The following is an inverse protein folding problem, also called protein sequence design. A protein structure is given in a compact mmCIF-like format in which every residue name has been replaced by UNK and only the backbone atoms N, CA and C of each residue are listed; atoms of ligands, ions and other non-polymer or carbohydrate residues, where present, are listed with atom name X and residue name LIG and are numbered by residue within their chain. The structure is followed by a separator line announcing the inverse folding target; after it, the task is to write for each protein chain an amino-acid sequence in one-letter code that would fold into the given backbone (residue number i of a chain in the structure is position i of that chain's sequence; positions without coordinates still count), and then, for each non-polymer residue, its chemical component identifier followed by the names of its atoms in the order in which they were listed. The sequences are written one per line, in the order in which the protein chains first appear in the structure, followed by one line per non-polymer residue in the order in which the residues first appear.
data_IF_491248536355
#
_entry.id   IF_491248536355
#
_cell.length_a   1.000
_cell.length_b   1.000
_cell.length_c   1.000
_cell.angle_alpha   90.00
_cell.angle_beta   90.00
_cell.angle_gamma   90.00
#
_symmetry.space_group_name_H-M   'P 1'
#
loop_
_entity.id
_entity.type
_entity.pdbx_description
1 polymer ?
#
# COMPACT_ATOMS: atom_id res chain seq x y z
N UNK A 1 -7.27 -9.39 19.50
CA UNK A 1 -5.78 -9.40 19.42
C UNK A 1 -5.21 -9.63 17.75
N UNK A 2 -4.75 -9.46 17.32
CA UNK A 2 -4.63 -9.29 15.75
C UNK A 2 -3.66 -10.00 15.03
N UNK A 3 -3.05 -10.99 16.13
CA UNK A 3 -2.26 -11.86 14.95
C UNK A 3 -3.19 -13.02 14.42
N UNK A 4 -4.30 -12.70 13.81
CA UNK A 4 -4.43 -13.43 13.10
C UNK A 4 -4.08 -13.60 11.59
N UNK A 5 -4.00 -15.01 11.40
CA UNK A 5 -2.81 -15.04 10.09
C UNK A 5 -3.86 -14.86 8.81
N UNK A 6 -3.08 -14.85 7.61
CA UNK A 6 -4.19 -15.38 6.60
C UNK A 6 -4.68 -16.10 6.30
N UNK A 7 -4.49 -16.85 6.44
CA UNK A 7 -4.73 -18.23 5.90
C UNK A 7 -5.95 -19.00 7.53
N UNK A 8 -5.76 -18.30 8.55
CA UNK A 8 -6.97 -18.44 9.66
C UNK A 8 -7.91 -17.61 9.12
N UNK A 9 -7.94 -16.22 8.35
CA UNK A 9 -9.10 -15.40 8.04
C UNK A 9 -9.44 -16.12 7.25
N UNK A 10 -8.77 -16.31 6.02
CA UNK A 10 -9.59 -17.32 4.66
C UNK A 10 -10.50 -18.76 5.27
N UNK A 11 -9.79 -19.26 6.23
CA UNK A 11 -10.38 -20.79 6.65
C UNK A 11 -11.45 -19.90 7.77
N UNK A 12 -11.97 -18.93 8.10
CA UNK A 12 -12.86 -18.45 9.04
C UNK A 12 -14.15 -18.18 8.07
N UNK A 13 -13.93 -17.62 6.77
CA UNK A 13 -14.65 -17.28 5.19
C UNK A 13 -14.91 -18.61 4.62
N UNK A 14 -14.96 -19.82 5.18
CA UNK A 14 -15.48 -21.11 4.67
C UNK A 14 -14.11 -21.64 3.57
N UNK A 15 -12.95 -20.80 2.81
CA UNK A 15 -12.31 -21.25 2.05
C UNK A 15 -11.57 -22.78 2.13
N UNK A 16 -11.86 -23.39 1.43
CA UNK A 16 -10.82 -24.61 1.43
C UNK A 16 -9.54 -24.67 1.67
N UNK A 17 -8.69 -25.80 2.15
CA UNK A 17 -7.36 -25.82 1.95
C UNK A 17 -6.88 -25.89 0.54
N UNK A 18 -7.32 -26.66 -0.40
CA UNK A 18 -6.92 -26.66 -1.61
C UNK A 18 -7.20 -25.38 -2.33
N UNK A 19 -8.25 -24.51 -2.20
CA UNK A 19 -8.35 -23.32 -2.34
C UNK A 19 -7.30 -21.84 -2.29
N UNK A 20 -6.78 -22.33 -0.96
CA UNK A 20 -5.98 -21.86 -0.30
C UNK A 20 -3.95 -22.04 -1.09
N UNK A 21 -4.13 -23.75 -1.20
CA UNK A 21 -3.06 -23.56 -1.82
C UNK A 21 -3.31 -23.18 -3.31
N UNK A 22 -4.24 -23.16 -4.59
CA UNK A 22 -4.41 -22.48 -5.62
C UNK A 22 -3.87 -21.14 -5.56
N UNK A 23 -4.33 -20.59 -4.53
CA UNK A 23 -4.09 -18.96 -4.27
C UNK A 23 -2.83 -18.78 -3.98
N UNK A 24 -2.32 -19.43 -3.21
CA UNK A 24 -0.42 -19.47 -2.86
C UNK A 24 0.19 -19.79 -4.30
N UNK A 25 -0.59 -20.28 -5.14
CA UNK A 25 0.29 -21.09 -6.61
C UNK A 25 0.60 -20.11 -7.51
N UNK A 26 -1.11 -19.24 -7.49
CA UNK A 26 -1.63 -18.05 -8.70
C UNK A 26 -0.23 -16.81 -7.61
N UNK A 27 -0.41 -16.98 -7.02
CA UNK A 27 0.55 -15.56 -6.38
C UNK A 27 1.74 -15.77 -6.88
N UNK A 28 2.16 -16.58 -6.44
CA UNK A 28 4.05 -17.39 -7.15
C UNK A 28 3.84 -17.11 -8.38
N UNK A 29 3.08 -17.33 -9.40
CA UNK A 29 2.93 -17.14 -10.80
C UNK A 29 2.76 -15.63 -11.16
N UNK A 30 1.86 -14.92 -10.08
CA UNK A 30 2.19 -13.29 -10.40
C UNK A 30 3.20 -12.34 -9.98
N UNK A 31 3.52 -12.88 -9.21
CA UNK A 31 5.07 -12.64 -8.94
C UNK A 31 6.41 -12.92 -9.34
N UNK A 32 6.23 -13.89 -10.85
CA UNK A 32 7.37 -14.33 -11.73
C UNK A 32 8.27 -15.64 -11.21
N UNK A 33 7.43 -15.74 -9.79
CA UNK A 33 8.09 -17.40 -9.26
C UNK A 33 7.72 -18.49 -9.75
N UNK A 34 9.22 -19.08 -9.84
CA UNK A 34 8.36 -20.76 -10.15
C UNK A 34 7.43 -21.15 -9.17
N UNK A 35 6.63 -22.45 -9.37
CA UNK A 35 5.80 -23.27 -8.78
C UNK A 35 6.37 -23.83 -7.45
N UNK A 36 7.92 -23.66 -7.55
CA UNK A 36 8.28 -24.06 -6.27
C UNK A 36 8.71 -23.21 -4.75
N UNK A 37 8.09 -22.06 -5.30
CA UNK A 37 7.77 -20.82 -3.94
C UNK A 37 6.91 -21.30 -3.66
N UNK A 38 5.54 -21.44 -4.15
CA UNK A 38 4.46 -21.92 -3.43
C UNK A 38 4.36 -22.55 -2.15
N UNK A 39 4.90 -23.81 -1.75
CA UNK A 39 4.97 -23.91 -0.23
C UNK A 39 5.57 -22.96 1.00
N UNK A 40 6.77 -22.19 -0.31
CA UNK A 40 7.67 -21.16 1.20
C UNK A 40 6.08 -20.02 1.76
N UNK A 41 5.41 -19.43 0.17
CA UNK A 41 4.29 -18.48 0.14
C UNK A 41 3.08 -19.12 1.12
N UNK A 42 3.20 -20.50 1.07
CA UNK A 42 2.05 -21.22 1.97
C UNK A 42 2.45 -21.26 3.46
N UNK A 43 3.77 -21.51 3.62
CA UNK A 43 4.04 -21.73 4.51
C UNK A 43 4.27 -19.89 5.70
N UNK A 44 4.69 -19.07 4.82
CA UNK A 44 4.36 -17.28 5.71
C UNK A 44 2.73 -17.34 5.75
N UNK A 45 1.81 -17.47 4.93
CA UNK A 45 0.40 -16.93 4.84
C UNK A 45 -0.12 -17.93 6.21
N UNK A 46 -0.04 -18.65 6.20
CA UNK A 46 -0.39 -19.87 7.12
C UNK A 46 0.35 -19.38 8.60
N UNK A 47 1.50 -18.68 8.92
CA UNK A 47 2.28 -18.61 10.03
C UNK A 47 2.56 -16.78 11.04
N UNK A 48 2.55 -16.28 9.66
CA UNK A 48 2.71 -14.79 9.76
C UNK A 48 1.14 -13.75 10.19
N UNK A 49 0.95 -13.03 11.05
CA UNK A 49 0.23 -12.32 11.26
C UNK A 49 -0.42 -11.39 10.44
N UNK A 50 -1.43 -10.89 9.92
CA UNK A 50 -1.43 -10.07 8.65
C UNK A 50 -0.82 -8.55 9.43
N UNK A 51 -0.16 -7.92 8.22
CA UNK A 51 0.65 -6.71 8.01
C UNK A 51 -0.32 -5.77 8.30
N UNK A 52 -0.33 -4.93 9.26
CA UNK A 52 -1.54 -3.43 9.45
C UNK A 52 -0.69 -2.73 7.87
N UNK A 53 -1.48 -2.54 7.86
CA UNK A 53 -1.59 -0.96 6.88
C UNK A 53 -2.23 0.27 6.56
N UNK A 54 -1.68 1.35 6.58
CA UNK A 54 -2.09 2.51 6.84
C UNK A 54 -1.96 3.24 4.86
N UNK A 55 -3.28 3.39 4.88
CA UNK A 55 -3.59 4.02 3.28
C UNK A 55 -4.03 5.48 3.63
N UNK A 56 -3.34 6.53 3.11
CA UNK A 56 -3.59 7.74 3.34
C UNK A 56 -3.81 8.61 1.60
N UNK A 57 -4.29 9.83 1.76
CA UNK A 57 -4.83 10.12 0.37
C UNK A 57 -4.30 11.71 0.49
N UNK A 58 -3.75 12.14 -0.56
CA UNK A 58 -2.69 13.50 -1.29
C UNK A 58 -3.91 14.28 -1.61
N UNK A 59 -3.24 15.09 -2.86
CA UNK A 59 -3.40 15.40 -4.03
C UNK A 59 -4.03 14.55 -5.08
N UNK A 60 -4.69 13.86 -5.38
CA UNK A 60 -5.21 12.38 -6.33
C UNK A 60 -6.84 12.15 -6.82
N UNK A 61 -7.60 11.30 -7.29
CA UNK A 61 -7.95 10.96 -7.94
C UNK A 61 -9.01 10.15 -7.78
N UNK A 62 -8.19 9.36 -6.73
CA UNK A 62 -8.60 7.93 -6.15
C UNK A 62 -8.90 6.69 -6.92
N UNK A 63 -8.07 7.05 -8.18
CA UNK A 63 -7.96 5.81 -9.45
C UNK A 63 -7.35 5.36 -8.87
N UNK A 64 -5.90 5.09 -8.01
CA UNK A 64 -5.11 3.77 -7.56
C UNK A 64 -5.24 3.08 -6.77
N UNK A 65 -6.62 3.55 -5.66
CA UNK A 65 -7.62 2.54 -4.88
C UNK A 65 -9.10 2.19 -5.35
N UNK A 66 -9.33 2.81 -6.60
CA UNK A 66 -10.42 2.30 -7.64
C UNK A 66 -9.31 0.87 -8.29
N UNK A 67 -8.44 1.08 -8.65
CA UNK A 67 -7.43 0.24 -9.63
C UNK A 67 -7.39 -1.27 -8.71
N UNK A 68 -6.92 -0.54 -7.68
CA UNK A 68 -6.52 -1.44 -6.65
C UNK A 68 -7.44 -2.81 -6.55
N UNK A 69 -9.27 -2.04 -5.97
CA UNK A 69 -10.05 -2.76 -6.05
C UNK A 69 -10.74 -3.54 -7.10
N UNK A 70 -9.83 -3.09 -8.41
CA UNK A 70 -10.27 -4.15 -9.62
C UNK A 70 -9.58 -5.10 -9.69
N UNK A 71 -8.32 -5.67 -8.66
CA UNK A 71 -7.43 -6.75 -8.92
C UNK A 71 -8.10 -7.65 -9.15
N UNK A 72 -8.03 -8.81 -10.05
CA UNK A 72 -8.67 -9.85 -10.23
C UNK A 72 -7.53 -11.36 -9.86
N UNK A 73 -6.34 -11.22 -9.67
CA UNK A 73 -5.12 -12.33 -9.28
C UNK A 73 -4.10 -11.78 -8.63
N UNK A 74 -4.31 -11.79 -7.25
CA UNK A 74 -5.72 -12.32 -6.45
C UNK A 74 -6.20 -11.19 -6.36
N UNK A 75 -7.96 -11.29 -6.23
CA UNK A 75 -8.63 -10.45 -5.73
C UNK A 75 -8.28 -9.80 -4.74
N UNK A 76 -8.44 -8.16 -5.00
CA UNK A 76 -8.55 -7.30 -4.05
C UNK A 76 -9.54 -7.54 -2.69
N UNK A 77 -10.48 -7.79 -2.84
CA UNK A 77 -11.20 -8.22 -1.64
C UNK A 77 -10.38 -9.44 -0.88
N UNK A 78 -9.78 -10.47 -1.40
CA UNK A 78 -9.38 -11.31 -0.43
C UNK A 78 -7.72 -10.73 0.08
N UNK A 79 -6.63 -9.87 -0.65
CA UNK A 79 -6.03 -8.88 -0.11
C UNK A 79 -6.48 -7.89 1.05
N UNK A 80 -7.46 -7.58 0.56
CA UNK A 80 -8.12 -6.63 2.07
C UNK A 80 -8.52 -7.26 3.17
N UNK A 81 -9.13 -8.22 3.23
CA UNK A 81 -9.75 -9.26 3.93
C UNK A 81 -9.10 -10.20 4.31
N UNK A 82 -7.73 -10.57 3.58
CA UNK A 82 -7.03 -11.89 5.13
C UNK A 82 -5.75 -11.67 4.84
N UNK A 83 -5.42 -10.72 4.21
CA UNK A 83 -3.54 -10.81 3.45
C UNK A 83 -3.02 -9.46 4.42
N UNK A 84 -3.62 -8.62 4.05
CA UNK A 84 -3.26 -7.24 4.91
C UNK A 84 -4.52 -7.36 6.08
N UNK A 85 -4.28 -6.09 6.77
CA UNK A 85 -5.02 -5.51 7.99
C UNK A 85 -5.29 -4.37 7.52
N UNK A 86 -6.54 -3.81 6.42
CA UNK A 86 -6.59 -2.13 6.05
C UNK A 86 -6.70 -1.89 7.40
N UNK A 87 -6.13 -1.01 8.13
CA UNK A 87 -6.50 -0.75 9.28
C UNK A 87 -7.21 0.76 9.19
N UNK A 88 -6.35 1.85 8.29
CA UNK A 88 -6.74 2.58 8.09
C UNK A 88 -6.90 3.11 6.85
N UNK A 89 -8.03 3.44 6.07
CA UNK A 89 -8.15 3.98 4.78
C UNK A 89 -9.64 5.14 5.22
N UNK A 90 -8.90 6.27 4.42
CA UNK A 90 -10.03 7.53 4.98
C UNK A 90 -10.99 7.81 3.63
N UNK A 91 -10.76 6.56 2.50
CA UNK A 91 -11.74 6.23 1.20
C UNK A 91 -12.81 5.49 1.28
N UNK A 92 -11.99 4.09 1.96
CA UNK A 92 -13.10 3.02 2.30
C UNK A 92 -13.76 2.46 3.52
N UNK A 93 -12.72 3.41 4.79
CA UNK A 93 -13.37 2.77 6.10
C UNK A 93 -14.76 3.78 6.16
N UNK A 94 -15.54 2.67 7.33
CA UNK A 94 -16.56 3.04 7.80
C UNK A 94 -16.65 4.84 8.60
N UNK A 95 -15.82 4.78 9.45
CA UNK A 95 -15.37 5.92 10.25
C UNK A 95 -15.06 7.07 9.56
N UNK A 96 -15.85 7.98 10.30
CA UNK A 96 -15.62 9.87 9.24
C UNK A 96 -15.00 10.76 10.68
N UNK A 97 -14.72 11.52 10.29
CA UNK A 97 -14.39 13.21 10.94
C UNK A 97 -13.68 12.89 12.17
N UNK A 98 -13.91 12.89 13.31
CA UNK A 98 -13.36 13.05 14.26
C UNK A 98 -12.83 11.45 14.42
N UNK A 99 -14.07 10.27 14.55
CA UNK A 99 -13.73 9.15 15.19
C UNK A 99 -12.38 8.08 14.27
N UNK A 100 -12.59 9.00 12.52
CA UNK A 100 -11.46 8.29 11.66
C UNK A 100 -10.18 9.19 12.27
N UNK A 101 -9.76 10.81 12.53
CA UNK A 101 -8.65 10.79 13.08
C UNK A 101 -7.96 10.12 14.43
N UNK A 102 -8.76 9.25 15.49
CA UNK A 102 -8.85 8.91 16.44
C UNK A 102 -8.40 7.52 16.04
N UNK A 103 -8.79 6.59 15.05
CA UNK A 103 -8.22 5.36 14.57
C UNK A 103 -6.73 5.58 13.56
N UNK A 104 -7.27 6.55 13.47
CA UNK A 104 -5.65 6.91 12.76
C UNK A 104 -4.60 6.94 13.58
N UNK A 105 -4.91 7.91 14.43
CA UNK A 105 -3.62 7.81 15.68
C UNK A 105 -3.66 6.70 16.77
N UNK A 106 -4.26 6.15 17.07
CA UNK A 106 -4.36 4.92 17.54
C UNK A 106 -3.99 3.47 16.81
N UNK A 107 -3.88 3.56 15.73
CA UNK A 107 -2.99 2.61 14.85
C UNK A 107 -1.31 2.75 14.31
N UNK A 108 -0.94 4.37 14.40
CA UNK A 108 0.23 4.76 14.12
C UNK A 108 1.00 4.54 15.25
N UNK A 109 0.14 4.19 16.67
CA UNK A 109 0.85 4.43 18.06
C UNK A 109 1.08 2.78 18.72
N UNK A 110 -0.26 2.29 18.26
CA UNK A 110 -0.18 0.30 18.20
C UNK A 110 0.84 -0.34 17.48
N UNK A 111 0.94 0.12 16.16
CA UNK A 111 2.00 -0.64 15.28
C UNK A 111 3.40 0.08 14.97
N UNK A 112 3.49 1.20 15.62
CA UNK A 112 4.23 1.74 15.50
C UNK A 112 5.91 0.94 14.97
N UNK A 113 6.68 1.56 14.10
CA UNK A 113 7.61 0.15 13.42
C UNK A 113 7.58 -1.19 12.63
N UNK A 114 5.82 -1.50 12.62
CA UNK A 114 5.47 -2.99 11.90
C UNK A 114 4.48 -2.71 10.92
N UNK A 115 3.77 -1.25 10.68
CA UNK A 115 3.09 -1.44 9.52
C UNK A 115 3.49 -0.85 8.29
N UNK A 116 3.09 -0.91 6.97
CA UNK A 116 3.21 -0.54 5.99
C UNK A 116 2.21 0.80 5.77
N UNK A 117 2.85 2.08 4.99
CA UNK A 117 2.55 3.24 4.80
C UNK A 117 2.44 3.26 3.17
N UNK A 118 0.97 2.90 2.78
CA UNK A 118 0.59 3.65 1.18
C UNK A 118 -0.04 4.86 1.39
N UNK A 119 0.19 5.64 0.30
CA UNK A 119 0.41 6.50 -0.15
C UNK A 119 -0.35 6.56 -1.26
N UNK A 120 -1.16 7.75 -1.77
CA UNK A 120 -1.80 7.43 -2.85
C UNK A 120 -2.04 9.35 -3.00
N UNK A 121 -1.55 9.65 -4.36
CA UNK A 121 -1.63 11.27 -4.16
C UNK A 121 -0.28 12.03 -3.77
N UNK A 122 0.04 13.17 -3.74
CA UNK A 122 1.18 13.92 -2.78
C UNK A 122 0.43 15.44 -2.56
N UNK A 123 1.60 15.72 -1.80
CA UNK A 123 1.63 16.97 -0.89
C UNK A 123 1.67 18.12 -1.28
N UNK A 124 0.65 19.15 -1.60
CA UNK A 124 1.22 20.39 -1.69
C UNK A 124 2.16 20.98 -0.92
N UNK A 125 3.32 21.63 -1.70
CA UNK A 125 4.35 22.58 -0.15
C UNK A 125 3.68 23.92 0.07
N UNK A 126 2.75 24.73 -1.23
CA UNK A 126 2.31 25.89 -1.33
C UNK A 126 1.50 26.16 -0.43
N UNK A 127 1.39 27.28 0.39
CA UNK A 127 0.97 28.07 1.58
C UNK A 127 0.91 27.03 2.56
N UNK A 128 1.60 26.50 2.82
CA UNK A 128 2.29 25.61 4.11
C UNK A 128 1.84 24.51 3.78
N UNK A 129 0.94 23.77 2.82
CA UNK A 129 0.06 22.83 2.72
C UNK A 129 -1.08 22.90 2.92
N UNK A 130 -1.73 24.37 2.75
CA UNK A 130 -3.55 24.34 3.15
C UNK A 130 -4.51 24.11 1.98
N UNK A 131 -3.58 23.93 0.19
CA UNK A 131 -4.40 23.17 -0.36
C UNK A 131 -4.90 21.95 -0.27
N UNK A 132 -4.26 21.16 0.02
CA UNK A 132 -4.90 19.46 1.05
C UNK A 132 -5.02 19.49 2.18
N UNK A 133 -6.02 19.19 2.77
CA UNK A 133 -6.01 19.16 4.20
C UNK A 133 -7.07 18.09 4.41
N UNK A 134 -6.49 17.37 5.51
CA UNK A 134 -6.99 16.10 5.82
C UNK A 134 -7.16 15.90 7.33
N UNK A 135 -8.22 15.66 7.74
CA UNK A 135 -8.82 15.05 9.03
C UNK A 135 -8.71 17.28 10.01
N UNK A 136 -8.68 17.92 8.64
CA UNK A 136 -8.36 19.43 10.03
C UNK A 136 -6.88 19.75 9.65
N UNK A 137 -5.93 18.99 9.50
CA UNK A 137 -4.47 19.35 9.32
C UNK A 137 -4.38 19.35 7.77
N UNK A 138 -3.31 20.08 7.24
CA UNK A 138 -2.29 20.03 5.90
C UNK A 138 -2.08 18.26 6.06
N UNK A 139 -2.27 17.84 5.04
CA UNK A 139 -1.81 16.45 4.41
C UNK A 139 -0.63 16.13 4.82
N UNK A 140 0.58 17.19 4.68
CA UNK A 140 1.87 16.98 4.34
C UNK A 140 2.24 16.51 6.02
N UNK A 141 1.73 16.98 7.00
CA UNK A 141 1.44 16.62 8.61
C UNK A 141 1.38 15.50 8.71
N UNK A 142 -0.27 14.91 8.41
CA UNK A 142 -0.63 13.67 7.94
C UNK A 142 0.53 12.43 7.55
N UNK A 143 1.33 13.12 6.14
CA UNK A 143 1.92 12.52 5.68
C UNK A 143 3.43 12.07 6.61
N UNK A 144 4.02 13.18 6.77
CA UNK A 144 5.04 12.99 7.76
C UNK A 144 4.92 11.82 9.29
N UNK A 145 3.83 12.43 9.73
CA UNK A 145 3.40 11.74 10.82
C UNK A 145 3.46 10.25 10.71
N UNK A 146 2.58 9.67 9.54
CA UNK A 146 2.35 8.25 9.61
C UNK A 146 4.23 8.04 9.29
N UNK A 147 4.63 8.44 8.35
CA UNK A 147 5.92 7.84 7.75
C UNK A 147 6.80 7.74 9.16
N UNK A 148 6.84 8.59 10.12
CA UNK A 148 7.64 8.10 10.98
C UNK A 148 7.64 6.98 11.53
N UNK A 149 6.88 6.27 11.75
CA UNK A 149 6.28 5.09 12.33
C UNK A 149 6.21 3.81 11.33
N UNK A 150 6.40 4.09 9.99
CA UNK A 150 6.17 3.23 9.17
C UNK A 150 7.49 2.04 9.00
N UNK A 151 7.28 1.27 8.99
CA UNK A 151 8.25 0.09 8.32
C UNK A 151 8.73 -0.33 7.24
N UNK A 152 7.56 0.53 6.11
CA UNK A 152 7.80 0.54 4.92
C UNK A 152 6.85 1.36 3.98
N UNK A 153 7.32 2.17 3.35
CA UNK A 153 6.22 3.33 2.35
C UNK A 153 6.01 2.54 0.92
N UNK A 154 4.96 2.66 0.51
CA UNK A 154 4.35 2.23 -0.83
C UNK A 154 3.72 3.76 -1.42
N UNK A 155 4.09 4.10 -2.66
CA UNK A 155 3.87 5.58 -3.72
C UNK A 155 2.96 5.06 -4.67
N UNK A 156 1.94 4.99 -4.33
CA UNK A 156 0.73 4.67 -5.37
C UNK A 156 0.40 5.42 -6.57
N UNK A 157 0.60 4.96 -7.84
CA UNK A 157 0.31 6.02 -8.81
C UNK A 157 1.52 6.86 -8.80
N UNK A 158 1.63 7.43 -10.09
CA UNK A 158 2.46 8.46 -11.00
C UNK A 158 2.24 9.48 -9.90
N UNK A 159 1.18 9.85 -9.08
CA UNK A 159 1.02 10.96 -8.35
C UNK A 159 2.07 10.84 -7.30
N UNK A 160 1.50 10.26 -6.52
CA UNK A 160 2.77 10.08 -5.17
C UNK A 160 3.96 9.96 -5.78
N UNK A 161 4.39 9.14 -6.60
CA UNK A 161 5.93 8.97 -7.06
C UNK A 161 6.74 9.88 -7.70
N UNK A 162 5.95 10.79 -8.94
CA UNK A 162 6.40 11.71 -9.22
C UNK A 162 6.01 13.42 -9.44
N UNK A 163 4.33 13.48 -8.84
CA UNK A 163 3.90 14.52 -8.88
C UNK A 163 3.02 14.48 -9.82
N UNK A 164 2.62 14.05 -11.18
CA UNK A 164 1.91 13.86 -12.04
C UNK A 164 1.31 14.94 -12.46
N UNK A 165 0.08 14.89 -12.89
CA UNK A 165 -1.03 16.56 -13.38
C UNK A 165 -0.83 17.60 -12.84
N UNK A 166 -0.77 17.15 -11.24
CA UNK A 166 -0.83 18.48 -10.15
C UNK A 166 0.68 18.90 -10.51
N UNK A 167 1.82 18.15 -10.38
CA UNK A 167 3.13 19.00 -10.78
C UNK A 167 2.97 19.77 -11.99
N UNK A 168 2.84 19.25 -12.74
CA UNK A 168 2.76 20.12 -14.06
C UNK A 168 3.14 21.68 -14.37
N UNK A 169 3.26 21.96 -15.02
CA UNK A 169 3.38 23.75 -14.85
C UNK A 169 2.65 24.35 -15.54
N UNK A 170 2.17 25.42 -14.95
CA UNK A 170 2.18 26.36 -13.81
C UNK A 170 1.61 25.17 -12.36
N UNK A 171 3.06 25.09 -11.42
CA UNK A 171 2.48 24.17 -10.49
C UNK A 171 2.07 25.39 -9.16
N UNK A 172 0.94 26.20 -8.64
CA UNK A 172 0.49 27.01 -8.06
C UNK A 172 0.53 26.25 -6.49
N UNK A 173 0.13 25.19 -6.36
CA UNK A 173 -0.06 24.34 -4.93
C UNK A 173 1.48 23.85 -4.90
N UNK A 174 2.90 24.19 -5.84
CA UNK A 174 4.25 23.53 -5.36
C UNK A 174 3.85 21.83 -5.08
N UNK A 175 2.56 21.13 -5.70
CA UNK A 175 2.66 20.13 -5.65
C UNK A 175 3.71 19.34 -5.85
N UNK A 176 4.37 17.98 -5.05
CA UNK A 176 5.73 17.44 -5.23
C UNK A 176 5.18 15.58 -4.86
N UNK A 177 6.45 15.17 -5.42
CA UNK A 177 6.22 13.85 -5.52
C UNK A 177 6.80 13.34 -3.68
N UNK A 178 6.43 12.30 -2.86
CA UNK A 178 6.54 12.10 -1.56
C UNK A 178 7.94 11.89 -0.94
N UNK A 179 9.05 11.64 -2.05
CA UNK A 179 10.18 11.24 -2.04
C UNK A 179 10.97 12.82 -1.90
N UNK A 180 10.21 13.62 -1.84
CA UNK A 180 10.84 15.48 -1.75
C UNK A 180 10.45 15.48 -0.51
N UNK A 181 9.60 14.74 0.14
CA UNK A 181 9.10 15.17 1.43
C UNK A 181 9.94 13.89 2.48
N UNK A 182 9.52 12.58 2.12
CA UNK A 182 10.15 11.95 2.77
C UNK A 182 11.62 11.05 2.63
N UNK A 183 12.42 11.55 2.74
CA UNK A 183 14.17 11.17 2.21
C UNK A 183 14.95 10.52 3.18
N UNK A 184 14.03 10.02 4.75
CA UNK A 184 14.83 9.40 5.76
C UNK A 184 14.70 7.01 5.42
N UNK A 185 13.96 7.48 4.82
CA UNK A 185 13.12 5.98 4.27
C UNK A 185 12.83 5.12 3.28
N UNK A 186 13.30 3.92 2.72
CA UNK A 186 13.45 3.76 1.23
C UNK A 186 11.47 3.60 0.92
N UNK A 187 11.16 3.99 -0.38
CA UNK A 187 10.37 4.41 -0.74
C UNK A 187 10.21 3.44 -2.32
N UNK A 188 8.68 2.85 -1.91
CA UNK A 188 8.77 1.20 -3.09
C UNK A 188 7.27 2.22 -4.09
N UNK A 189 8.14 3.15 -5.35
CA UNK A 189 7.47 3.43 -6.23
C UNK A 189 6.63 2.03 -7.34
N UNK A 190 4.81 2.89 -7.52
CA UNK A 190 4.34 2.23 -8.08
C UNK A 190 3.82 3.00 -9.32
N UNK A 191 4.83 3.25 -10.17
CA UNK A 191 3.97 4.20 -11.36
C UNK A 191 2.90 3.92 -12.28
N UNK A 192 1.88 4.68 -12.63
CA UNK A 192 1.01 4.09 -13.44
C UNK A 192 -0.43 5.11 -12.80
N UNK A 193 -1.22 5.66 -13.87
CA UNK A 193 -2.47 6.37 -13.60
C UNK A 193 -3.71 6.25 -14.15
N UNK A 194 -4.47 5.36 -13.17
CA UNK A 194 -3.40 4.42 -12.51
C UNK A 194 -2.72 3.64 -12.63
N UNK A 195 -2.10 2.56 -11.80
CA UNK A 195 -0.92 1.47 -11.89
C UNK A 195 -1.74 0.26 -12.23
N UNK A 196 -1.63 -0.74 -12.56
CA UNK A 196 -2.30 -1.81 -12.85
C UNK A 196 -2.29 -2.59 -11.52
N UNK A 197 -4.00 -3.46 -11.15
CA UNK A 197 -4.62 -3.74 -10.38
C UNK A 197 -3.65 -4.76 -9.83
N UNK A 198 -3.23 -6.35 -10.72
CA UNK A 198 -2.82 -6.99 -10.42
C UNK A 198 -1.05 -7.11 -9.90
N UNK A 199 -0.37 -5.37 -10.56
CA UNK A 199 0.83 -5.26 -9.67
C UNK A 199 0.41 -5.03 -8.24
N UNK A 200 -0.25 -4.13 -8.04
CA UNK A 200 -0.26 -3.54 -6.81
C UNK A 200 -0.40 -4.52 -5.69
N UNK A 201 -1.11 -5.56 -5.95
CA UNK A 201 -1.64 -6.72 -5.43
C UNK A 201 -0.50 -7.30 -5.05
N UNK A 202 0.28 -7.95 -6.35
CA UNK A 202 1.26 -8.52 -6.02
C UNK A 202 2.49 -7.83 -5.45
N UNK A 203 2.72 -6.46 -5.37
CA UNK A 203 4.01 -5.87 -4.68
C UNK A 203 3.29 -6.47 -2.57
N UNK A 204 2.10 -5.65 -2.60
CA UNK A 204 1.42 -6.18 -1.26
C UNK A 204 1.78 -7.61 -0.72
N UNK A 205 1.39 -8.87 -1.86
CA UNK A 205 1.74 -10.08 -1.49
C UNK A 205 2.89 -10.55 -1.22
N UNK A 206 3.60 -9.88 -1.95
CA UNK A 206 5.20 -9.54 -1.82
C UNK A 206 6.13 -9.66 -0.99
N UNK A 207 5.79 -8.40 -0.23
CA UNK A 207 5.91 -7.52 0.72
C UNK A 207 5.65 -8.16 2.20
N UNK A 208 4.54 -8.83 2.39
CA UNK A 208 3.87 -9.57 3.67
C UNK A 208 4.80 -11.32 3.39
N UNK A 209 4.65 -11.78 2.47
CA UNK A 209 5.25 -12.95 2.10
C UNK A 209 6.79 -13.23 2.62
N UNK A 210 7.59 -12.15 2.12
CA UNK A 210 9.11 -12.36 2.23
C UNK A 210 9.48 -11.21 3.54
N UNK A 211 8.69 -10.20 3.86
CA UNK A 211 9.28 -9.38 5.40
C UNK A 211 10.11 -8.56 4.26
N UNK A 212 10.30 -8.54 3.42
CA UNK A 212 11.27 -7.44 2.81
C UNK A 212 10.68 -6.92 1.60
N UNK A 213 11.39 -5.09 1.45
CA UNK A 213 11.18 -4.46 -0.26
C UNK A 213 11.50 -5.76 -1.07
N UNK A 214 10.76 -5.25 -2.07
CA UNK A 214 11.37 -5.88 -3.17
C UNK A 214 12.55 -5.13 -3.56
N UNK A 215 13.61 -5.33 -4.67
CA UNK A 215 14.36 -5.01 -5.43
C UNK A 215 14.30 -3.79 -6.19
N UNK A 216 14.77 -2.87 -5.90
CA UNK A 216 14.43 -1.52 -6.65
C UNK A 216 15.08 -1.19 -7.80
N UNK A 217 14.76 -0.48 -8.96
CA UNK A 217 15.85 -0.04 -9.55
C UNK A 217 16.17 1.57 -9.36
N UNK A 218 17.14 2.06 -9.77
CA UNK A 218 17.43 3.38 -9.29
C UNK A 218 16.48 4.75 -9.81
N UNK A 219 15.11 4.28 -10.17
CA UNK A 219 13.93 4.87 -10.02
C UNK A 219 13.24 4.99 -8.54
N UNK A 220 13.12 4.10 -8.05
CA UNK A 220 13.08 3.26 -6.37
C UNK A 220 11.31 2.38 -7.32
N UNK A 221 11.62 1.87 -8.25
CA UNK A 221 10.51 1.20 -8.77
C UNK A 221 10.85 -0.65 -8.74
N UNK A 222 9.43 -1.55 -8.45
CA UNK A 222 10.04 -2.66 -8.42
C UNK A 222 10.39 -3.48 -9.53
N UNK A 223 11.68 -3.94 -9.71
CA UNK A 223 12.75 -4.36 -10.91
C UNK A 223 11.39 -5.66 -11.50
N UNK A 224 11.18 -6.02 -11.02
CA UNK A 224 10.43 -7.78 -11.05
C UNK A 224 9.15 -6.80 -12.09
N UNK A 225 8.84 -5.60 -12.31
CA UNK A 225 7.45 -5.20 -12.78
C UNK A 225 7.78 -3.87 -13.83
N UNK A 226 9.44 -3.23 -13.72
CA UNK A 226 9.41 -2.13 -14.30
C UNK A 226 10.64 -2.10 -15.06
N UNK A 227 11.64 -3.74 -14.97
CA UNK A 227 12.53 -3.82 -15.31
C UNK A 227 12.51 -3.59 -17.11
N UNK A 228 13.87 -3.68 -17.77
CA UNK A 228 13.93 -3.48 -19.26
C UNK A 228 13.77 -4.46 -19.92
N UNK A 229 13.35 -5.75 -19.23
CA UNK A 229 13.05 -7.13 -19.63
C UNK A 229 11.89 -7.20 -20.07
N UNK A 230 11.12 -6.94 -21.08
CA UNK A 230 9.32 -7.62 -21.65
C UNK A 230 9.83 -8.43 -22.39
#
# INVERSE_FOLDING_TARGET
NNEETFYQAMRRKGVSRRSFLKYCSLAATSLGLGAAMTPRIAWALENKPRIPVVWIHGLECTCCTESFIRSSHPLAKDVILSLISLDYDDTLMAAAGTQAEEVFEDILSRYHGRYILAVEGNPPLGEQGMFCISGGRPFIEKLKRAAAGASAIIAWGTCASWGCVQAARPNPTQATPIDKVITDKPIVKVPGCPPIPDVMSAIITYMVTFDRLPELDRLGRPLMFYGQRI
#
